data_IF_379545449094
#
_entry.id   IF_379545449094
#
_cell.length_a   1.000
_cell.length_b   1.000
_cell.length_c   1.000
_cell.angle_alpha   90.00
_cell.angle_beta   90.00
_cell.angle_gamma   90.00
#
_symmetry.space_group_name_H-M   'P 1'
#
loop_
_entity.id
_entity.type
_entity.pdbx_description
1 polymer ?
#
# COMPACT_ATOMS: atom_id res chain seq x y z
N UNK A 1 -7.75 -21.56 2.16
CA UNK A 1 -8.51 -20.24 1.69
C UNK A 1 -7.86 -18.72 1.89
N UNK A 2 -6.52 -17.89 1.13
CA UNK A 2 -6.31 -16.75 1.79
C UNK A 2 -7.04 -16.53 1.81
N UNK A 3 -7.56 -15.40 2.47
CA UNK A 3 -8.55 -14.36 2.82
C UNK A 3 -7.42 -13.37 2.56
N UNK A 4 -7.91 -12.19 1.31
CA UNK A 4 -7.18 -10.98 1.10
C UNK A 4 -7.44 -10.31 2.60
N UNK A 5 -6.04 -10.35 3.01
CA UNK A 5 -5.83 -9.15 4.19
C UNK A 5 -5.47 -7.96 3.75
N UNK A 6 -6.87 -6.84 3.91
CA UNK A 6 -6.59 -5.62 3.07
C UNK A 6 -6.32 -4.48 4.52
N UNK A 7 -5.61 -3.64 4.42
CA UNK A 7 -5.15 -2.12 5.20
C UNK A 7 -5.97 -1.09 5.10
N UNK A 8 -5.72 -0.74 5.80
CA UNK A 8 -5.98 1.35 5.57
C UNK A 8 -4.98 1.52 5.55
N UNK A 9 -5.24 2.74 4.44
CA UNK A 9 -4.35 4.36 4.70
C UNK A 9 -3.42 3.62 6.09
N UNK A 10 -3.98 4.31 6.84
CA UNK A 10 -2.92 4.18 8.53
C UNK A 10 -2.19 2.73 8.81
N UNK A 11 -3.18 1.79 8.69
CA UNK A 11 -2.00 0.54 8.96
C UNK A 11 -0.90 0.68 7.94
N UNK A 12 -0.83 0.62 6.88
CA UNK A 12 -0.33 0.64 5.53
C UNK A 12 0.93 1.57 5.89
N UNK A 13 0.44 2.49 6.00
CA UNK A 13 1.81 3.81 6.46
C UNK A 13 2.59 3.44 7.79
N UNK A 14 1.78 2.91 8.99
CA UNK A 14 2.36 2.20 9.98
C UNK A 14 3.13 0.96 9.62
N UNK A 15 3.10 0.16 8.96
CA UNK A 15 3.49 -1.13 8.16
C UNK A 15 4.62 -0.64 7.44
N UNK A 16 4.86 0.49 6.51
CA UNK A 16 5.94 0.70 5.69
C UNK A 16 6.79 1.68 6.46
N UNK A 17 6.44 2.38 7.16
CA UNK A 17 7.07 3.50 8.31
C UNK A 17 7.17 4.76 7.68
N UNK A 18 6.28 4.87 6.85
CA UNK A 18 5.59 6.77 6.08
C UNK A 18 4.83 7.29 6.54
N UNK A 19 4.49 8.65 6.38
CA UNK A 19 3.23 9.13 6.85
C UNK A 19 1.97 8.77 5.97
N UNK A 20 0.67 8.88 6.20
CA UNK A 20 -0.70 8.72 5.33
C UNK A 20 -0.48 9.38 4.35
N UNK A 21 -0.06 10.59 4.36
CA UNK A 21 -0.21 11.17 3.17
C UNK A 21 0.78 10.70 1.75
N UNK A 22 1.71 9.69 2.41
CA UNK A 22 3.17 9.32 0.98
C UNK A 22 1.83 8.07 0.55
N UNK A 23 1.06 7.36 1.19
CA UNK A 23 0.32 6.21 0.95
C UNK A 23 -0.93 6.82 -0.53
N UNK A 24 -1.34 8.13 0.22
CA UNK A 24 -2.11 8.53 -0.94
C UNK A 24 -1.62 9.37 -2.12
N UNK A 25 -0.62 9.40 -1.95
CA UNK A 25 0.19 10.21 -3.05
C UNK A 25 0.70 9.18 -3.89
N UNK A 26 1.08 8.05 -3.42
CA UNK A 26 1.24 6.77 -4.06
C UNK A 26 -0.06 6.07 -5.05
N UNK A 27 -0.82 5.78 -3.92
CA UNK A 27 -2.62 5.02 -4.79
C UNK A 27 -2.19 6.39 -5.90
N UNK A 28 -2.61 7.52 -5.86
CA UNK A 28 -2.87 8.54 -7.00
C UNK A 28 -1.73 8.33 -7.85
N UNK A 29 -0.37 8.21 -8.15
CA UNK A 29 0.17 7.99 -8.90
C UNK A 29 0.01 6.80 -9.64
N UNK A 30 -0.46 6.14 -8.93
CA UNK A 30 -0.51 4.38 -9.81
C UNK A 30 0.45 3.73 -9.50
N UNK A 31 1.16 3.78 -8.20
CA UNK A 31 2.56 3.07 -7.76
C UNK A 31 2.11 1.84 -6.94
N UNK A 32 0.64 2.35 -6.34
CA UNK A 32 0.17 1.36 -5.31
C UNK A 32 -1.37 1.23 -5.81
N UNK A 33 -1.58 -0.02 -6.04
CA UNK A 33 -3.21 -0.50 -5.99
C UNK A 33 -3.79 -0.44 -4.75
N UNK A 34 -4.92 0.51 -5.10
CA UNK A 34 -5.81 0.25 -3.79
C UNK A 34 -7.67 0.08 -4.00
N UNK A 35 -8.42 -0.60 -3.30
CA UNK A 35 -9.51 -1.13 -3.95
C UNK A 35 -10.59 0.26 -3.25
N UNK A 36 -11.18 0.62 -3.45
CA UNK A 36 -11.95 1.75 -3.00
C UNK A 36 -13.62 1.18 -2.82
N UNK A 37 -14.36 0.08 -1.89
CA UNK A 37 -14.98 0.01 -1.52
C UNK A 37 -16.64 0.80 -2.01
N UNK A 38 -16.42 2.00 -1.43
CA UNK A 38 -17.33 3.07 -0.97
C UNK A 38 -17.19 4.22 -1.05
N UNK A 39 -15.74 4.40 -2.74
CA UNK A 39 -15.42 5.75 -2.99
C UNK A 39 -15.06 6.75 -1.95
N UNK A 40 -15.26 6.48 -0.51
CA UNK A 40 -14.46 7.36 0.54
C UNK A 40 -12.89 6.70 0.89
N UNK A 41 -13.40 5.54 0.89
CA UNK A 41 -12.11 4.84 1.71
C UNK A 41 -11.55 3.87 0.51
N UNK A 42 -9.86 3.95 0.80
CA UNK A 42 -8.90 3.08 0.21
C UNK A 42 -8.61 1.94 0.84
N UNK A 43 -8.70 0.83 0.61
CA UNK A 43 -8.42 -0.53 0.87
C UNK A 43 -6.72 -0.90 0.33
N UNK A 44 -6.03 -0.84 0.77
CA UNK A 44 -4.32 -1.45 0.46
C UNK A 44 -4.44 -2.77 0.53
N UNK A 45 -4.48 -3.65 -0.56
CA UNK A 45 -3.86 -4.96 -0.64
C UNK A 45 -2.60 -5.36 0.28
N UNK A 46 -2.81 -6.23 1.19
CA UNK A 46 -1.39 -6.37 1.66
C UNK A 46 -0.37 -7.29 0.69
N UNK A 47 -0.94 -8.31 -0.33
CA UNK A 47 -0.19 -8.21 -0.87
C UNK A 47 0.73 -7.55 -2.11
N UNK A 48 -0.02 -6.58 -2.77
CA UNK A 48 0.45 -5.36 -2.97
C UNK A 48 1.53 -4.61 -2.67
N UNK A 49 1.57 -4.12 -0.94
CA UNK A 49 2.22 -3.32 -0.28
C UNK A 49 3.69 -4.12 -0.29
N UNK A 50 3.67 -5.53 -0.03
CA UNK A 50 4.36 -6.41 -0.08
C UNK A 50 5.26 -6.12 -1.42
N UNK A 51 4.60 -6.66 -2.76
CA UNK A 51 5.42 -6.26 -3.21
C UNK A 51 6.02 -4.70 -3.73
N UNK A 52 5.66 -3.74 -3.71
CA UNK A 52 5.72 -2.02 -3.89
C UNK A 52 7.43 -2.37 -2.80
N UNK A 53 7.10 -2.94 -1.52
CA UNK A 53 8.40 -2.88 -0.46
C UNK A 53 9.26 -3.58 -1.18
N UNK A 54 9.08 -4.60 -1.25
CA UNK A 54 9.98 -5.55 -1.74
C UNK A 54 10.90 -4.86 -3.50
N UNK A 55 9.99 -4.29 -3.82
CA UNK A 55 10.42 -3.46 -4.85
C UNK A 55 11.72 -2.33 -4.68
N UNK A 56 11.24 -1.52 -3.49
CA UNK A 56 12.63 -0.74 -3.22
C UNK A 56 13.12 -1.09 -2.09
N UNK A 57 13.38 -2.47 -1.80
CA UNK A 57 14.20 -2.53 -1.02
C UNK A 57 15.35 -3.38 -2.10
N UNK A 58 14.48 -4.07 -3.00
CA UNK A 58 15.37 -4.47 -4.19
C UNK A 58 16.20 -3.39 -5.05
N UNK A 59 15.80 -2.16 -5.17
CA UNK A 59 16.81 -0.91 -5.61
C UNK A 59 17.96 -0.05 -5.09
N UNK A 60 17.81 -0.68 -3.28
CA UNK A 60 18.91 -0.46 -2.75
C UNK A 60 19.81 -1.23 -2.72
N UNK A 61 20.12 -2.50 -3.68
CA UNK A 61 21.12 -3.30 -3.57
C UNK A 61 22.04 -3.30 -4.47
N UNK A 62 21.54 -2.36 -5.30
CA UNK A 62 23.00 -2.27 -6.63
C UNK A 62 24.02 -0.82 -6.59
#
# INVERSE_FOLDING_TARGET
MSTPSFYSINSAAQYIGVHPNTIRKLIRNGELKAIQPMGTIYRVPRWELERWVNEQLGQVKK
#
